data_IF_434384399669
#
_entry.id   IF_434384399669
#
_cell.length_a   1.000
_cell.length_b   1.000
_cell.length_c   1.000
_cell.angle_alpha   90.00
_cell.angle_beta   90.00
_cell.angle_gamma   90.00
#
_symmetry.space_group_name_H-M   'P 1'
#
loop_
_entity.id
_entity.type
_entity.pdbx_description
1 polymer ?
#
# COMPACT_ATOMS: atom_id res chain seq x y z
N UNK A 1 7.99 -9.79 18.70
CA UNK A 1 7.71 -8.40 18.50
C UNK A 1 6.46 -8.74 17.33
N UNK A 2 7.22 -9.20 16.28
CA UNK A 2 6.26 -9.19 14.85
C UNK A 2 4.70 -9.59 15.19
N UNK A 3 4.45 -10.65 15.76
CA UNK A 3 3.43 -11.55 16.43
C UNK A 3 2.50 -10.00 17.02
N UNK A 4 3.28 -10.15 18.26
CA UNK A 4 2.80 -8.55 18.78
C UNK A 4 2.07 -7.59 18.21
N UNK A 5 2.94 -6.97 17.47
CA UNK A 5 2.72 -6.24 16.49
C UNK A 5 1.43 -6.40 15.42
N UNK A 6 1.43 -7.71 14.71
CA UNK A 6 0.17 -7.80 14.30
C UNK A 6 -1.05 -8.16 15.08
N UNK A 7 -1.11 -8.58 16.55
CA UNK A 7 -2.34 -8.66 17.14
C UNK A 7 -2.23 -7.12 17.45
N UNK A 8 -1.95 -6.15 17.78
CA UNK A 8 -2.19 -4.91 18.14
C UNK A 8 -2.61 -3.88 16.70
N UNK A 9 -1.39 -4.22 15.69
CA UNK A 9 -2.15 -2.98 14.65
C UNK A 9 -2.42 -3.63 13.47
N UNK A 10 -3.47 -5.22 13.71
CA UNK A 10 -4.41 -4.79 12.73
C UNK A 10 -5.53 -4.89 12.92
N UNK A 11 -6.11 -4.52 14.18
CA UNK A 11 -7.16 -4.05 14.72
C UNK A 11 -7.50 -2.66 14.64
N UNK A 12 -6.14 -2.60 15.19
CA UNK A 12 -5.99 -0.63 14.86
C UNK A 12 -6.11 -0.24 13.24
N UNK A 13 -5.47 -0.81 12.33
CA UNK A 13 -5.43 -0.41 11.47
C UNK A 13 -6.90 -0.51 10.46
N UNK A 14 -7.64 -1.97 10.79
CA UNK A 14 -9.44 -1.65 10.63
C UNK A 14 -10.23 -0.90 11.36
N UNK A 15 -9.93 -0.02 12.59
CA UNK A 15 -10.29 0.67 12.77
C UNK A 15 -10.28 2.64 12.27
N UNK A 16 -8.55 2.28 11.82
CA UNK A 16 -8.80 3.64 11.11
C UNK A 16 -9.19 3.44 9.69
N UNK A 17 -9.27 2.28 9.00
CA UNK A 17 -10.07 2.60 7.47
C UNK A 17 -12.07 2.80 7.64
N UNK A 18 -12.31 2.27 9.02
CA UNK A 18 -13.63 2.49 9.65
C UNK A 18 -13.77 3.89 9.59
N UNK A 19 -13.18 4.46 10.61
CA UNK A 19 -12.62 6.00 10.49
C UNK A 19 -12.78 6.87 9.41
N UNK A 20 -11.94 6.41 8.10
CA UNK A 20 -12.08 6.89 6.80
C UNK A 20 -13.14 6.94 5.83
N UNK A 21 -14.07 5.81 6.31
CA UNK A 21 -15.16 5.84 5.14
C UNK A 21 -16.72 6.64 6.12
N UNK A 22 -16.29 6.86 7.17
CA UNK A 22 -17.05 7.89 8.47
C UNK A 22 -17.08 9.05 7.74
N UNK A 23 -15.76 9.52 7.34
CA UNK A 23 -15.71 10.98 7.00
C UNK A 23 -16.08 10.84 5.75
N UNK A 24 -15.58 10.28 4.87
CA UNK A 24 -15.97 9.75 3.28
C UNK A 24 -17.59 10.07 3.21
N UNK A 25 -18.31 9.45 3.64
CA UNK A 25 -19.71 9.35 3.93
C UNK A 25 -20.42 10.80 4.51
N UNK A 26 -19.60 11.03 5.72
CA UNK A 26 -20.47 12.39 5.81
C UNK A 26 -20.31 13.99 4.88
N UNK A 27 -18.73 13.66 4.38
CA UNK A 27 -18.49 14.32 2.99
C UNK A 27 -19.33 14.39 1.95
N UNK A 28 -20.14 13.21 1.87
CA UNK A 28 -20.55 12.99 1.00
C UNK A 28 -22.06 13.43 0.90
N UNK A 29 -22.75 13.05 2.03
CA UNK A 29 -23.72 13.58 2.77
C UNK A 29 -23.78 15.31 2.15
N UNK A 30 -22.97 16.27 2.86
CA UNK A 30 -22.33 17.49 2.94
C UNK A 30 -22.78 17.78 1.32
N UNK A 31 -21.73 17.45 0.63
CA UNK A 31 -21.71 17.62 -0.51
C UNK A 31 -23.19 17.59 -1.83
N UNK A 32 -23.51 16.62 -1.48
CA UNK A 32 -25.14 16.54 -1.98
C UNK A 32 -26.29 16.99 -1.15
N UNK A 33 -25.80 17.58 -0.27
CA UNK A 33 -27.44 18.45 0.93
C UNK A 33 -26.56 19.53 1.02
N UNK A 34 -25.85 20.24 -0.09
CA UNK A 34 -25.22 21.43 0.35
C UNK A 34 -26.73 23.01 0.04
N UNK A 35 -27.19 22.34 -0.93
CA UNK A 35 -28.50 23.41 -1.23
C UNK A 35 -29.86 23.48 0.55
N UNK A 36 -29.74 22.51 0.66
CA UNK A 36 -30.39 22.20 1.81
C UNK A 36 -30.36 22.81 3.15
N UNK A 37 -28.75 22.15 3.71
CA UNK A 37 -28.27 22.67 4.62
C UNK A 37 -28.67 24.25 4.71
N UNK A 38 -27.74 25.22 3.12
CA UNK A 38 -28.14 26.32 3.51
C UNK A 38 -29.25 26.76 3.45
N UNK A 39 -30.63 26.51 2.65
CA UNK A 39 -31.44 26.51 2.80
C UNK A 39 -32.24 26.52 4.26
N UNK A 40 -32.02 25.65 5.50
CA UNK A 40 -32.54 25.37 6.53
C UNK A 40 -31.48 25.82 7.57
N UNK A 41 -30.73 26.33 7.18
CA UNK A 41 -29.26 27.05 7.73
C UNK A 41 -28.93 26.17 8.73
N UNK A 42 -28.86 24.84 8.39
CA UNK A 42 -27.88 24.20 9.59
C UNK A 42 -26.28 24.02 9.27
N UNK A 43 -25.81 24.53 8.83
CA UNK A 43 -24.22 24.76 8.60
C UNK A 43 -23.80 24.32 9.93
N UNK A 44 -23.98 25.11 10.79
CA UNK A 44 -23.21 24.64 12.35
C UNK A 44 -23.67 23.48 13.03
N UNK A 45 -24.71 22.82 12.90
CA UNK A 45 -25.15 21.42 13.21
C UNK A 45 -24.38 20.93 12.44
N UNK A 46 -23.96 20.63 11.04
CA UNK A 46 -23.12 20.01 9.87
C UNK A 46 -21.70 20.23 10.66
N UNK A 47 -21.16 21.45 10.64
CA UNK A 47 -20.20 21.74 10.73
C UNK A 47 -19.50 20.67 12.27
N UNK A 48 -20.47 20.56 13.47
CA UNK A 48 -20.71 19.56 14.65
C UNK A 48 -20.08 18.67 14.32
N UNK A 49 -21.52 18.01 13.51
CA UNK A 49 -21.07 16.63 13.15
C UNK A 49 -19.84 16.57 12.48
N UNK A 50 -19.47 16.84 11.37
CA UNK A 50 -18.08 16.11 10.88
C UNK A 50 -16.72 16.90 11.55
N UNK A 51 -16.88 17.96 12.51
CA UNK A 51 -15.76 17.91 13.36
C UNK A 51 -15.62 16.93 14.45
N UNK A 52 -16.53 16.03 14.64
CA UNK A 52 -16.95 14.86 15.95
C UNK A 52 -15.99 13.54 15.05
N UNK A 53 -16.51 13.40 13.43
CA UNK A 53 -15.86 12.48 13.12
C UNK A 53 -14.75 12.88 12.34
N UNK A 54 -14.26 13.94 11.96
CA UNK A 54 -12.81 14.40 11.69
C UNK A 54 -11.75 13.68 13.20
N UNK A 55 -12.52 14.39 14.49
CA UNK A 55 -11.64 14.09 15.34
C UNK A 55 -11.62 12.89 15.66
N UNK A 56 -12.16 12.07 15.78
CA UNK A 56 -12.34 10.89 16.22
C UNK A 56 -11.50 9.77 14.70
N UNK A 57 -11.59 10.30 13.64
CA UNK A 57 -10.35 9.85 12.74
C UNK A 57 -9.23 10.27 13.05
N UNK A 58 -8.48 11.41 13.68
CA UNK A 58 -7.60 12.21 14.16
C UNK A 58 -7.00 11.41 14.82
N UNK A 59 -7.74 11.42 16.23
CA UNK A 59 -7.56 10.30 17.55
C UNK A 59 -6.90 9.20 17.05
N UNK A 60 -7.77 8.62 15.96
CA UNK A 60 -7.04 6.88 15.48
C UNK A 60 -6.20 6.47 14.68
N UNK A 61 -5.59 7.94 13.91
CA UNK A 61 -4.23 8.36 13.47
C UNK A 61 -3.20 8.56 13.77
N UNK A 62 -3.17 9.22 14.97
CA UNK A 62 -2.99 9.73 16.58
C UNK A 62 -2.30 8.19 16.97
N UNK A 63 -2.93 7.45 17.40
CA UNK A 63 -2.95 5.87 18.06
C UNK A 63 -2.26 4.89 17.31
N UNK A 64 -2.49 4.82 15.74
CA UNK A 64 -1.42 4.53 14.26
C UNK A 64 -0.39 4.73 14.14
N UNK A 65 -0.01 6.21 14.69
CA UNK A 65 1.27 7.10 13.99
C UNK A 65 2.04 6.44 15.39
N UNK A 66 1.56 6.51 16.56
CA UNK A 66 2.21 6.45 17.70
C UNK A 66 3.04 4.50 17.74
N UNK A 67 2.04 4.04 17.82
CA UNK A 67 2.42 2.54 17.20
C UNK A 67 3.14 1.80 15.93
N UNK A 68 3.40 2.32 15.10
CA UNK A 68 4.49 2.67 13.72
C UNK A 68 5.61 3.64 14.22
N UNK A 69 5.54 4.52 15.00
CA UNK A 69 6.69 5.24 15.32
C UNK A 69 7.41 4.54 16.42
N UNK A 70 7.02 3.41 17.14
CA UNK A 70 7.32 3.15 17.82
C UNK A 70 8.16 1.90 17.67
N UNK A 71 7.85 1.21 16.61
CA UNK A 71 8.52 0.18 15.71
C UNK A 71 9.79 0.77 16.14
N UNK A 72 10.51 1.36 14.66
CA UNK A 72 11.96 1.59 14.72
C UNK A 72 12.58 1.68 16.06
N UNK A 73 12.28 2.29 16.64
CA UNK A 73 12.76 2.73 18.23
C UNK A 73 13.22 1.15 19.21
N UNK A 74 12.03 0.44 19.23
CA UNK A 74 11.84 -0.60 19.51
C UNK A 74 13.08 -1.93 19.02
N UNK A 75 13.30 -1.84 17.68
CA UNK A 75 14.05 -2.95 16.89
C UNK A 75 16.01 -2.09 17.23
N UNK A 76 15.93 -0.72 17.01
CA UNK A 76 17.40 -0.23 17.49
C UNK A 76 17.60 -1.02 18.73
N UNK A 77 16.28 -0.52 19.60
CA UNK A 77 16.97 -1.09 21.12
C UNK A 77 17.24 -2.57 21.20
N UNK A 78 16.30 -3.16 20.96
CA UNK A 78 16.91 -4.97 20.51
C UNK A 78 18.40 -5.25 19.98
N UNK A 79 18.84 -4.34 19.03
CA UNK A 79 19.94 -4.68 18.18
C UNK A 79 20.92 -4.29 18.92
N UNK A 80 21.05 -3.16 19.66
CA UNK A 80 21.78 -2.66 20.69
C UNK A 80 22.06 -3.46 22.14
N UNK A 81 21.04 -3.67 21.86
CA UNK A 81 21.24 -4.95 23.53
C UNK A 81 21.84 -6.31 22.76
N UNK A 82 21.66 -6.62 22.23
CA UNK A 82 22.15 -7.94 21.42
C UNK A 82 23.35 -7.48 20.94
N UNK A 83 23.97 -6.34 20.57
CA UNK A 83 25.71 -6.07 20.80
C UNK A 83 26.57 -5.86 21.91
N UNK A 84 25.22 -5.64 22.64
CA UNK A 84 25.98 -5.21 24.29
C UNK A 84 26.35 -6.62 24.85
N UNK A 85 25.68 -7.57 24.17
CA UNK A 85 25.14 -8.75 24.72
C UNK A 85 26.20 -9.27 24.18
N UNK A 86 26.49 -9.75 23.01
CA UNK A 86 28.16 -10.25 22.10
C UNK A 86 29.46 -9.69 22.89
N UNK A 87 29.57 -8.59 23.02
CA UNK A 87 30.89 -7.91 24.08
C UNK A 87 30.57 -8.36 25.20
N UNK A 88 30.09 -8.95 25.93
CA UNK A 88 30.34 -9.20 27.27
C UNK A 88 30.07 -11.12 27.40
N UNK A 89 29.44 -11.45 26.64
CA UNK A 89 29.87 -12.63 26.40
C UNK A 89 31.15 -12.96 25.45
N UNK A 90 31.59 -12.80 25.11
CA UNK A 90 32.51 -12.15 24.02
C UNK A 90 33.87 -12.30 24.73
N UNK A 91 34.30 -11.10 25.44
CA UNK A 91 35.17 -11.04 26.04
C UNK A 91 35.55 -11.84 27.29
N UNK A 92 34.37 -12.60 27.68
CA UNK A 92 34.80 -13.61 28.57
C UNK A 92 35.17 -14.53 27.91
N UNK A 93 35.24 -14.78 26.67
CA UNK A 93 35.55 -16.23 25.57
C UNK A 93 36.90 -15.54 25.06
N UNK A 94 37.20 -14.37 25.11
CA UNK A 94 38.68 -13.78 24.42
C UNK A 94 39.84 -14.22 26.12
N UNK A 95 39.23 -14.09 27.10
CA UNK A 95 39.93 -14.29 28.51
C UNK A 95 40.49 -15.62 28.58
N UNK A 96 39.58 -16.65 27.87
CA UNK A 96 39.93 -18.11 28.09
C UNK A 96 40.60 -18.99 26.69
N UNK A 97 40.74 -17.65 25.66
CA UNK A 97 42.15 -17.78 24.48
C UNK A 97 40.61 -18.89 23.14
N UNK A 98 39.53 -18.56 23.16
CA UNK A 98 38.52 -19.30 22.41
C UNK A 98 38.48 -18.75 21.40
N UNK A 99 38.38 -17.16 21.28
CA UNK A 99 37.97 -16.14 20.74
C UNK A 99 38.93 -14.99 20.28
N UNK A 100 38.78 -14.53 18.93
CA UNK A 100 40.01 -13.47 19.00
C UNK A 100 38.91 -12.26 18.90
N UNK A 101 39.40 -10.79 19.35
CA UNK A 101 38.52 -9.60 19.58
C UNK A 101 37.70 -9.34 17.53
N UNK A 102 38.76 -9.63 16.56
CA UNK A 102 38.26 -9.48 15.43
C UNK A 102 37.63 -10.08 14.81
N UNK A 103 37.04 -11.37 15.51
CA UNK A 103 36.25 -12.40 15.29
C UNK A 103 34.74 -12.06 16.35
N UNK A 104 34.84 -11.50 17.01
CA UNK A 104 33.33 -10.81 17.92
C UNK A 104 33.14 -9.44 16.72
N UNK A 105 34.22 -8.61 16.40
CA UNK A 105 33.92 -7.97 15.28
C UNK A 105 32.77 -8.31 14.45
N UNK A 106 33.54 -9.43 13.37
CA UNK A 106 32.26 -10.43 12.73
C UNK A 106 31.25 -10.33 13.14
N UNK A 107 31.26 -10.90 14.57
CA UNK A 107 30.08 -11.14 14.54
C UNK A 107 28.84 -10.23 14.77
N UNK A 108 29.52 -9.10 15.23
CA UNK A 108 28.89 -7.51 15.02
C UNK A 108 28.09 -6.91 13.80
N UNK A 109 29.00 -7.20 12.81
CA UNK A 109 28.89 -6.93 11.30
C UNK A 109 27.71 -7.49 11.17
N UNK A 110 27.87 -9.34 11.43
CA UNK A 110 26.75 -10.11 10.69
C UNK A 110 25.57 -9.73 11.23
N UNK A 111 25.79 -9.25 12.75
CA UNK A 111 24.10 -9.60 13.23
C UNK A 111 23.16 -8.15 12.64
N UNK A 112 24.25 -6.85 12.33
CA UNK A 112 23.95 -5.86 11.16
C UNK A 112 23.34 -6.22 10.16
N UNK A 113 24.22 -7.35 9.23
CA UNK A 113 23.82 -7.57 7.91
C UNK A 113 22.62 -8.40 8.02
N UNK A 114 22.17 -9.16 8.34
CA UNK A 114 20.97 -10.21 9.08
C UNK A 114 20.03 -9.04 8.87
N UNK A 115 20.27 -8.40 10.03
CA UNK A 115 18.92 -6.94 10.30
C UNK A 115 18.63 -6.57 8.61
N UNK A 116 19.62 -5.56 8.56
CA UNK A 116 19.35 -5.15 7.01
C UNK A 116 18.69 -6.02 6.15
N UNK A 117 19.00 -7.44 5.96
CA UNK A 117 18.49 -8.31 4.97
C UNK A 117 17.48 -8.67 5.24
N UNK A 118 16.42 -8.69 6.76
CA UNK A 118 15.62 -8.69 7.52
C UNK A 118 14.90 -8.02 7.20
N UNK A 119 15.03 -6.39 7.40
CA UNK A 119 14.22 -5.19 6.31
C UNK A 119 14.01 -5.30 4.92
N UNK A 120 14.84 -5.89 4.13
CA UNK A 120 14.53 -5.65 2.96
C UNK A 120 13.41 -6.65 2.79
N UNK A 121 14.15 -8.09 3.13
CA UNK A 121 12.86 -8.71 3.05
C UNK A 121 11.67 -8.72 3.17
N UNK A 122 11.48 -7.78 4.65
CA UNK A 122 10.17 -7.10 4.89
C UNK A 122 9.32 -6.24 4.10
N UNK A 123 10.26 -5.32 3.27
CA UNK A 123 9.79 -4.36 2.69
C UNK A 123 9.18 -5.25 1.08
N UNK A 124 10.26 -6.56 0.28
CA UNK A 124 9.41 -7.19 -0.42
C UNK A 124 7.28 -7.31 0.06
N UNK A 125 7.48 -8.17 1.08
CA UNK A 125 6.59 -8.56 1.36
C UNK A 125 4.94 -7.40 1.86
N UNK A 126 5.41 -6.57 1.76
CA UNK A 126 4.49 -5.06 1.64
C UNK A 126 4.06 -4.71 0.20
N UNK A 127 5.33 -4.77 -0.75
CA UNK A 127 4.49 -4.81 -2.15
C UNK A 127 4.09 -5.94 -2.83
N UNK A 128 4.37 -7.42 -2.25
CA UNK A 128 3.78 -8.40 -3.12
C UNK A 128 2.46 -8.44 -3.19
N UNK A 129 1.58 -8.53 -2.61
CA UNK A 129 -0.27 -7.95 -2.82
C UNK A 129 -0.73 -7.69 -4.03
N UNK A 130 0.02 -6.29 -4.00
CA UNK A 130 0.11 -5.11 -5.30
C UNK A 130 0.42 -5.78 -6.58
N UNK A 131 1.48 -6.32 -5.94
CA UNK A 131 1.85 -7.05 -7.57
C UNK A 131 1.60 -8.39 -8.01
N UNK A 132 1.12 -8.90 -6.60
CA UNK A 132 0.01 -10.08 -7.77
C UNK A 132 -1.08 -9.61 -7.94
N UNK A 133 -1.68 -8.80 -7.78
CA UNK A 133 -3.05 -8.20 -7.94
C UNK A 133 -3.15 -7.43 -9.36
N UNK A 134 -1.95 -6.86 -9.95
CA UNK A 134 -1.45 -6.48 -10.87
C UNK A 134 -1.58 -7.57 -12.29
N UNK A 135 -0.70 -8.49 -11.68
CA UNK A 135 0.00 -9.82 -12.45
C UNK A 135 -1.56 -10.63 -12.92
N UNK A 136 -2.53 -10.71 -12.00
CA UNK A 136 -3.57 -10.91 -12.19
C UNK A 136 -4.58 -10.39 -13.48
N UNK A 137 -4.47 -8.65 -13.37
CA UNK A 137 -5.02 -8.17 -14.21
C UNK A 137 -4.91 -8.01 -15.67
N UNK A 138 -3.46 -8.06 -15.63
CA UNK A 138 -2.34 -8.51 -16.76
C UNK A 138 -2.48 -10.06 -17.68
N UNK A 139 -2.79 -10.43 -16.79
CA UNK A 139 -2.84 -12.01 -17.07
C UNK A 139 -4.68 -11.91 -18.01
N UNK A 140 -5.26 -11.11 -17.10
CA UNK A 140 -6.16 -11.49 -17.66
C UNK A 140 -7.05 -10.83 -19.16
N UNK A 141 -6.03 -9.33 -18.92
CA UNK A 141 -6.46 -9.05 -20.39
C UNK A 141 -5.27 -9.50 -21.51
N UNK A 142 -3.97 -10.59 -21.22
CA UNK A 142 -3.38 -11.28 -22.16
C UNK A 142 -4.28 -13.03 -22.25
N UNK A 143 -5.09 -13.12 -22.14
CA UNK A 143 -5.44 -14.54 -21.93
C UNK A 143 -6.75 -14.09 -22.73
N UNK A 144 -7.34 -12.61 -23.03
CA UNK A 144 -8.83 -12.49 -23.53
C UNK A 144 -8.40 -12.50 -25.37
N UNK A 145 -9.15 -13.35 -26.05
CA UNK A 145 -9.01 -13.67 -27.38
C UNK A 145 -9.71 -12.38 -27.84
N UNK A 146 -9.45 -12.00 -28.93
CA UNK A 146 -9.74 -11.01 -29.65
C UNK A 146 -11.61 -11.64 -30.23
N UNK A 147 -12.73 -10.96 -29.87
CA UNK A 147 -14.13 -11.42 -30.20
C UNK A 147 -13.81 -10.95 -32.17
N UNK A 148 -13.33 -9.91 -32.09
CA UNK A 148 -13.14 -9.27 -33.47
C UNK A 148 -12.13 -9.86 -34.23
N UNK A 149 -12.51 -11.00 -35.10
CA UNK A 149 -12.15 -11.20 -36.07
C UNK A 149 -11.83 -9.96 -37.39
N UNK A 150 -10.75 -9.93 -38.52
CA UNK A 150 -10.96 -9.56 -39.22
C UNK A 150 -12.24 -10.23 -40.13
N UNK A 151 -13.19 -10.07 -41.44
CA UNK A 151 -14.13 -10.58 -41.66
C UNK A 151 -12.77 -10.47 -42.93
N UNK A 152 -12.65 -12.19 -43.34
CA UNK A 152 -11.89 -12.18 -44.50
C UNK A 152 -12.82 -11.92 -45.70
N UNK A 153 -12.43 -10.95 -46.21
CA UNK A 153 -13.12 -9.98 -47.49
C UNK A 153 -12.95 -10.75 -48.48
N UNK A 154 -13.95 -11.53 -49.20
CA UNK A 154 -13.42 -12.37 -49.76
C UNK A 154 -12.59 -11.74 -50.82
N UNK A 155 -11.50 -12.45 -51.56
CA UNK A 155 -10.42 -10.73 -52.39
C UNK A 155 -11.08 -10.41 -53.69
N UNK A 156 -12.37 -11.08 -54.30
CA UNK A 156 -13.30 -10.69 -55.02
C UNK A 156 -14.17 -9.33 -54.83
N UNK A 157 -14.48 -8.11 -54.20
CA UNK A 157 -14.87 -6.83 -54.77
C UNK A 157 -15.31 -7.19 -56.10
N UNK A 158 -15.88 -7.06 -57.17
CA UNK A 158 -16.06 -7.08 -58.52
C UNK A 158 -16.04 -5.25 -58.38
N UNK A 159 -14.73 -5.61 -59.39
CA UNK A 159 -14.29 -4.12 -59.57
C UNK A 159 -15.52 -2.74 -60.35
N UNK A 160 -16.80 -3.44 -60.02
CA UNK A 160 -18.07 -2.47 -60.73
C UNK A 160 -18.88 -1.26 -59.43
N UNK A 161 -18.18 -1.31 -58.78
CA UNK A 161 -18.39 -0.72 -56.78
C UNK A 161 -17.64 0.88 -57.08
N UNK A 162 -16.51 0.78 -57.29
CA UNK A 162 -16.16 1.89 -57.36
C UNK A 162 -16.22 2.86 -58.21
N UNK A 163 -16.90 2.85 -59.99
CA UNK A 163 -16.87 3.44 -60.98
C UNK A 163 -18.47 4.01 -60.92
N UNK A 164 -19.41 3.49 -59.53
CA UNK A 164 -20.56 4.03 -59.89
C UNK A 164 -20.90 4.71 -58.87
N UNK A 165 -20.30 4.99 -57.61
CA UNK A 165 -20.21 6.00 -56.41
C UNK A 165 -19.33 7.30 -57.02
N UNK A 166 -18.95 7.45 -57.73
CA UNK A 166 -17.61 8.83 -58.20
C UNK A 166 -18.42 9.15 -59.24
N UNK A 167 -19.17 8.42 -60.29
CA UNK A 167 -20.30 9.65 -61.08
C UNK A 167 -21.48 10.06 -60.20
N UNK A 168 -21.74 9.63 -59.28
CA UNK A 168 -23.16 10.32 -58.68
C UNK A 168 -22.58 12.13 -57.81
N UNK A 169 -21.49 12.11 -57.42
CA UNK A 169 -21.26 13.60 -57.00
C UNK A 169 -20.35 14.52 -57.70
N UNK A 170 -20.23 14.01 -59.29
CA UNK A 170 -20.10 15.58 -59.82
C UNK A 170 -20.98 16.27 -61.14
N UNK A 171 -22.17 15.96 -60.52
CA UNK A 171 -22.96 16.67 -61.14
C UNK A 171 -24.45 17.65 -60.51
N UNK A 172 -23.93 18.02 -60.20
CA UNK A 172 -24.73 19.53 -59.28
C UNK A 172 -24.12 20.69 -59.30
#
# INVERSE_FOLDING_TARGET
IVALFLKIGMPLLRSLQSRIDAVNRVMREELQGVRAIRAYNKEDFERKRFGKVNRDLADTYIKVGRLMGAVMPLLMFIVNLTIVALYYFGAGQINVGTLTAGEIMALVQYVTLILMSLMMISMIFAILPRTLAATERINAVLSTESTIEDVVVPASLPETAEDGALRTLGAD
#
